data_IF_965392999470
#
_entry.id   IF_965392999470
#
_cell.length_a   1.000
_cell.length_b   1.000
_cell.length_c   1.000
_cell.angle_alpha   90.00
_cell.angle_beta   90.00
_cell.angle_gamma   90.00
#
_symmetry.space_group_name_H-M   'P 1'
#
loop_
_entity.id
_entity.type
_entity.pdbx_description
1 polymer ?
#
# COMPACT_ATOMS: atom_id res chain seq x y z
N UNK A 1 -17.73 -6.40 32.59
CA UNK A 1 -17.91 -6.47 31.40
C UNK A 1 -16.25 -6.27 30.00
N UNK A 2 -15.52 -7.47 29.81
CA UNK A 2 -14.56 -7.09 29.05
C UNK A 2 -14.44 -6.26 27.91
N UNK A 3 -13.96 -5.58 27.34
CA UNK A 3 -13.76 -4.92 26.45
C UNK A 3 -12.35 -4.71 25.88
N UNK A 4 -12.38 -5.01 24.90
CA UNK A 4 -10.60 -5.07 23.99
C UNK A 4 -10.89 -3.62 23.04
N UNK A 5 -9.20 -3.13 23.36
CA UNK A 5 -9.31 -1.76 22.55
C UNK A 5 -9.01 -2.73 20.84
N UNK A 6 -9.45 -1.27 20.36
CA UNK A 6 -9.10 -1.76 18.71
C UNK A 6 -8.96 0.33 18.36
N UNK A 7 -8.40 -0.05 17.65
CA UNK A 7 -7.83 1.40 16.52
C UNK A 7 -8.42 1.56 15.18
N UNK A 8 -8.93 2.61 15.14
CA UNK A 8 -9.28 3.01 13.77
C UNK A 8 -8.60 4.20 12.81
N UNK A 9 -8.13 3.55 11.73
CA UNK A 9 -7.89 4.61 10.94
C UNK A 9 -8.14 4.39 9.83
N UNK A 10 -8.30 5.88 9.42
CA UNK A 10 -8.85 6.61 7.98
C UNK A 10 -8.12 7.09 7.00
N UNK A 11 -8.03 6.35 5.29
CA UNK A 11 -7.50 6.40 4.52
C UNK A 11 -7.90 6.92 3.20
N UNK A 12 -7.46 7.80 2.81
CA UNK A 12 -7.95 8.07 0.76
C UNK A 12 -6.68 7.79 0.04
N UNK A 13 -7.53 6.99 -0.77
CA UNK A 13 -7.14 6.53 -1.93
C UNK A 13 -7.49 6.72 -2.84
N UNK A 14 -6.46 6.58 -4.04
CA UNK A 14 -7.13 7.05 -5.21
C UNK A 14 -7.13 5.95 -6.40
N UNK A 15 -7.86 5.40 -7.10
CA UNK A 15 -7.66 4.60 -7.91
C UNK A 15 -8.19 5.13 -9.34
N UNK A 16 -7.21 5.49 -10.00
CA UNK A 16 -6.79 6.18 -11.47
C UNK A 16 -6.66 4.82 -12.59
N UNK A 17 -7.80 4.66 -13.55
CA UNK A 17 -7.96 4.05 -14.24
C UNK A 17 -7.83 4.58 -16.02
N UNK A 18 -6.85 4.23 -16.72
CA UNK A 18 -6.97 4.55 -18.28
C UNK A 18 -7.56 4.57 -19.05
N UNK A 19 -8.15 4.77 -20.42
CA UNK A 19 -9.32 3.63 -21.13
C UNK A 19 -8.78 2.62 -21.97
N UNK A 20 -7.47 2.20 -21.54
CA UNK A 20 -7.20 0.54 -21.75
C UNK A 20 -7.08 -0.47 -20.45
N UNK A 21 -8.04 0.53 -19.45
CA UNK A 21 -8.28 -0.53 -18.13
C UNK A 21 -6.95 -0.49 -17.27
N UNK A 22 -5.52 0.07 -17.58
CA UNK A 22 -4.44 0.00 -16.58
C UNK A 22 -4.51 1.16 -15.58
N UNK A 23 -4.14 0.89 -14.12
CA UNK A 23 -4.19 1.34 -13.28
C UNK A 23 -2.92 2.01 -12.53
N UNK A 24 -3.23 3.21 -12.35
CA UNK A 24 -1.92 4.13 -11.78
C UNK A 24 -2.06 3.49 -10.42
N UNK A 25 -0.36 3.11 -10.31
CA UNK A 25 -0.34 2.45 -8.56
C UNK A 25 0.93 2.99 -8.66
N UNK A 26 1.58 2.88 -7.00
CA UNK A 26 2.82 3.15 -7.12
C UNK A 26 3.72 1.87 -6.51
N UNK A 27 4.50 1.35 -7.40
CA UNK A 27 5.11 0.64 -7.35
C UNK A 27 6.06 -0.38 -6.23
N UNK A 28 6.72 0.98 -5.90
CA UNK A 28 7.60 0.74 -4.56
C UNK A 28 8.04 2.54 -3.98
N UNK A 29 8.89 2.16 -3.18
CA UNK A 29 9.46 3.85 -2.19
C UNK A 29 10.65 3.34 -2.51
N UNK A 30 11.71 4.69 -2.79
CA UNK A 30 12.66 4.63 -3.13
C UNK A 30 13.55 5.26 -1.70
N UNK A 31 14.58 5.15 -0.75
CA UNK A 31 15.04 5.35 -0.04
C UNK A 31 16.60 4.77 0.96
N UNK A 32 17.04 5.30 1.50
CA UNK A 32 18.14 4.42 2.63
C UNK A 32 19.25 3.13 1.57
N UNK A 33 19.33 3.62 -0.09
CA UNK A 33 20.16 2.70 -0.81
C UNK A 33 19.96 1.39 -1.82
N UNK A 34 18.50 1.98 -1.62
CA UNK A 34 17.13 0.65 -2.24
C UNK A 34 16.01 1.07 -2.95
N UNK A 35 15.52 0.19 -3.32
CA UNK A 35 14.06 0.19 -3.61
C UNK A 35 13.46 -1.00 -2.95
N UNK A 36 12.03 -0.17 -2.48
CA UNK A 36 11.08 -1.31 -1.50
C UNK A 36 9.93 -1.90 -2.06
N UNK A 37 9.26 -2.58 -2.59
CA UNK A 37 8.48 -2.98 -3.24
C UNK A 37 6.91 -2.53 -2.38
N UNK A 38 6.16 -2.59 -2.74
CA UNK A 38 4.72 -1.95 -2.46
C UNK A 38 3.28 -2.16 -3.03
N UNK A 39 3.90 -1.98 -4.18
CA UNK A 39 2.37 -2.37 -5.02
C UNK A 39 0.70 -1.91 -4.52
N UNK A 40 0.79 -0.32 -4.16
CA UNK A 40 -0.13 0.08 -3.64
C UNK A 40 -0.75 1.39 -4.60
N UNK A 41 -1.86 1.44 -3.94
CA UNK A 41 -2.55 3.06 -4.80
C UNK A 41 -2.09 3.52 -3.97
N UNK A 42 -2.03 5.19 -4.29
CA UNK A 42 -1.66 6.54 -4.17
C UNK A 42 -2.62 6.57 -3.35
N UNK A 43 -2.37 6.81 -2.09
CA UNK A 43 -3.04 7.16 -0.71
C UNK A 43 -2.00 8.30 0.26
N UNK A 44 -3.46 8.66 1.16
CA UNK A 44 -3.01 9.24 2.29
C UNK A 44 -3.82 8.67 3.28
N UNK A 45 -3.25 9.51 5.14
CA UNK A 45 -4.11 8.84 6.37
C UNK A 45 -5.22 10.15 5.79
N UNK A 46 -5.79 10.79 6.71
CA UNK A 46 -6.96 11.05 6.60
C UNK A 46 -6.21 11.86 8.06
N UNK A 47 -6.20 13.09 7.98
CA UNK A 47 -6.19 13.53 9.29
C UNK A 47 -7.33 14.14 10.41
N UNK A 48 -7.20 14.49 11.41
CA UNK A 48 -8.16 14.73 12.05
C UNK A 48 -8.96 15.83 11.81
N UNK A 49 -10.30 16.20 11.49
CA UNK A 49 -11.26 16.99 11.33
C UNK A 49 -10.77 17.37 9.65
N UNK A 50 -10.75 16.55 8.61
CA UNK A 50 -10.63 16.70 7.25
C UNK A 50 -11.77 15.90 6.51
N UNK A 51 -12.76 15.72 6.08
CA UNK A 51 -12.87 15.34 4.48
C UNK A 51 -12.31 14.33 4.10
N UNK A 52 -12.63 13.55 3.35
CA UNK A 52 -12.46 12.70 2.02
C UNK A 52 -11.80 13.36 1.54
N UNK A 53 -12.68 14.60 0.78
CA UNK A 53 -12.30 15.62 -0.16
C UNK A 53 -10.91 16.79 0.12
N UNK A 54 -11.01 17.14 1.51
CA UNK A 54 -9.55 17.28 1.32
C UNK A 54 -8.16 17.10 1.84
N UNK A 55 -8.66 15.28 2.27
CA UNK A 55 -7.39 15.03 2.02
C UNK A 55 -7.08 14.37 0.41
N UNK A 56 -8.07 14.00 -0.15
CA UNK A 56 -7.62 13.96 -1.89
C UNK A 56 -6.80 15.31 -2.54
N UNK A 57 -7.41 16.16 -1.96
CA UNK A 57 -6.59 17.89 -2.57
C UNK A 57 -5.20 17.84 -1.85
N UNK A 58 -5.13 17.30 -0.81
CA UNK A 58 -3.94 17.09 -0.07
C UNK A 58 -2.93 16.05 -0.50
N UNK A 59 -3.59 15.18 -1.16
CA UNK A 59 -2.55 13.98 -1.71
C UNK A 59 -2.19 14.63 -3.45
N UNK A 60 -3.16 14.96 -4.20
CA UNK A 60 -2.85 15.89 -5.08
C UNK A 60 -1.60 16.64 -4.86
N UNK A 61 -1.84 17.61 -4.27
CA UNK A 61 -0.88 18.86 -3.93
C UNK A 61 0.60 18.23 -3.25
N UNK A 62 0.39 17.14 -2.54
CA UNK A 62 1.93 17.24 -1.70
C UNK A 62 2.44 15.53 -2.58
N UNK A 63 1.93 14.96 -3.35
CA UNK A 63 2.85 13.45 -4.09
C UNK A 63 2.52 13.92 -5.30
N UNK A 64 1.29 13.78 -5.84
CA UNK A 64 0.99 13.49 -7.45
C UNK A 64 1.10 15.20 -8.49
N UNK A 65 0.79 16.37 -7.53
CA UNK A 65 1.39 17.55 -7.77
C UNK A 65 0.73 18.15 -9.04
N UNK A 66 1.69 18.45 -10.26
CA UNK A 66 1.79 18.56 -11.67
C UNK A 66 1.40 17.15 -12.55
N UNK A 67 1.57 16.08 -12.04
CA UNK A 67 0.97 14.95 -12.81
C UNK A 67 -0.23 14.60 -12.78
N UNK A 68 -0.89 14.95 -12.13
CA UNK A 68 -2.51 14.49 -11.82
C UNK A 68 -3.58 16.09 -11.56
N UNK A 69 -2.93 17.25 -11.11
CA UNK A 69 -3.93 18.69 -11.05
C UNK A 69 -4.74 18.76 -12.10
N UNK A 70 -5.85 19.00 -12.01
CA UNK A 70 -6.70 19.35 -13.25
C UNK A 70 -7.01 18.18 -14.31
N UNK A 71 -6.34 17.61 -14.49
CA UNK A 71 -6.56 15.94 -15.61
C UNK A 71 -7.74 15.09 -15.50
N UNK A 72 -8.22 14.55 -14.24
CA UNK A 72 -8.35 13.74 -13.51
C UNK A 72 -10.10 13.98 -12.96
N UNK A 73 -11.39 13.59 -13.21
CA UNK A 73 -12.30 13.69 -13.15
C UNK A 73 -12.22 12.42 -11.55
N UNK A 74 -13.20 12.80 -10.85
CA UNK A 74 -13.31 12.39 -9.75
C UNK A 74 -14.53 11.13 -9.93
N UNK A 75 -14.98 9.88 -9.46
CA UNK A 75 -15.99 9.31 -9.50
C UNK A 75 -16.71 9.53 -8.36
N UNK A 76 -17.55 8.32 -7.66
CA UNK A 76 -18.18 7.79 -6.36
C UNK A 76 -17.28 7.36 -5.90
N UNK A 77 -16.95 7.92 -4.72
CA UNK A 77 -16.06 7.32 -3.37
C UNK A 77 -16.68 5.89 -2.64
N UNK A 78 -16.39 4.75 -2.67
CA UNK A 78 -15.99 3.63 -2.07
C UNK A 78 -15.57 3.81 -1.32
N UNK A 79 -16.39 2.73 0.37
CA UNK A 79 -15.51 2.34 1.29
C UNK A 79 -15.32 1.14 1.62
N UNK A 80 -14.22 0.64 1.62
CA UNK A 80 -13.57 -0.50 1.96
C UNK A 80 -12.88 -0.34 3.78
N UNK A 81 -13.22 -1.17 4.02
CA UNK A 81 -13.06 -1.81 5.45
C UNK A 81 -12.39 -3.04 5.73
N UNK A 82 -11.02 -3.26 6.47
CA UNK A 82 -9.75 -4.23 6.82
C UNK A 82 -9.75 -4.39 7.82
N UNK A 83 -9.60 -5.13 8.79
CA UNK A 83 -9.02 -5.56 10.20
C UNK A 83 -7.66 -6.05 9.72
N UNK A 84 -6.71 -5.45 10.45
CA UNK A 84 -5.50 -6.13 10.53
C UNK A 84 -4.60 -5.89 12.06
N UNK A 85 -3.83 -7.04 12.46
CA UNK A 85 -3.05 -5.81 13.54
C UNK A 85 -1.73 -5.46 12.98
N UNK A 86 -1.43 -4.35 13.63
CA UNK A 86 -0.70 -3.57 13.29
C UNK A 86 0.57 -4.04 13.90
N UNK A 87 1.38 -3.61 12.78
CA UNK A 87 3.01 -3.87 13.18
C UNK A 87 3.96 -3.23 14.16
N UNK A 88 3.62 -1.72 13.81
CA UNK A 88 3.82 -0.73 14.46
C UNK A 88 3.46 -1.06 16.02
N UNK A 89 2.15 -1.16 16.35
CA UNK A 89 1.78 -0.61 17.72
C UNK A 89 1.23 -2.04 18.52
N UNK A 90 0.78 -3.21 17.79
CA UNK A 90 0.79 -4.50 18.06
C UNK A 90 -0.62 -4.86 18.37
N UNK A 91 -1.50 -3.59 18.42
CA UNK A 91 -3.29 -3.57 18.86
C UNK A 91 -3.75 -3.66 16.72
N UNK A 92 -5.16 -4.55 17.43
CA UNK A 92 -5.89 -4.79 15.89
C UNK A 92 -6.44 -3.31 15.79
N UNK A 93 -5.94 -3.10 14.41
CA UNK A 93 -6.40 -1.56 13.72
C UNK A 93 -7.55 -2.01 12.45
N UNK A 94 -8.95 -1.60 12.47
CA UNK A 94 -9.59 -1.38 11.44
C UNK A 94 -9.42 -0.26 10.76
N UNK A 95 -8.86 -0.26 9.38
CA UNK A 95 -8.92 0.52 8.53
C UNK A 95 -10.21 0.81 7.80
N UNK A 96 -10.25 2.20 7.33
CA UNK A 96 -11.57 2.23 6.70
C UNK A 96 -10.92 3.26 5.36
N UNK A 97 -11.08 2.32 4.16
CA UNK A 97 -10.07 3.05 3.17
C UNK A 97 -11.18 3.24 2.31
N UNK A 98 -11.20 4.77 1.51
CA UNK A 98 -12.22 5.42 1.19
C UNK A 98 -11.25 5.33 -0.31
N UNK A 99 -12.02 4.82 -0.77
CA UNK A 99 -11.60 4.55 -2.59
C UNK A 99 -11.70 5.56 -3.38
N UNK A 100 -11.47 6.71 -3.93
CA UNK A 100 -11.69 7.51 -5.01
C UNK A 100 -11.49 7.15 -6.52
N UNK A 101 -12.11 6.72 -7.29
CA UNK A 101 -11.95 6.38 -8.40
C UNK A 101 -11.94 7.73 -9.05
N UNK A 102 -11.01 7.80 -10.16
CA UNK A 102 -10.84 8.65 -11.38
C UNK A 102 -10.63 8.00 -12.85
N UNK A 103 -11.01 8.85 -13.42
CA UNK A 103 -11.08 8.85 -15.11
C UNK A 103 -9.79 10.01 -15.50
N UNK A 104 -9.29 9.96 -16.36
CA UNK A 104 -8.32 11.19 -17.04
C UNK A 104 -9.49 11.98 -17.80
N UNK A 105 -9.66 13.18 -17.90
CA UNK A 105 -10.04 13.96 -18.84
C UNK A 105 -9.92 13.64 -20.27
N UNK A 106 -10.78 13.92 -21.17
CA UNK A 106 -11.30 13.76 -22.94
C UNK A 106 -9.32 14.04 -23.15
N UNK A 107 -8.98 13.09 -23.85
CA UNK A 107 -7.43 13.89 -24.48
C UNK A 107 -6.14 13.90 -23.20
N UNK A 108 -6.30 13.31 -22.08
CA UNK A 108 -5.66 13.81 -21.04
C UNK A 108 -4.43 12.59 -20.85
N UNK A 109 -3.33 12.53 -20.33
CA UNK A 109 -2.77 11.65 -20.09
C UNK A 109 -1.51 12.08 -18.88
N UNK A 110 -1.02 11.19 -18.35
CA UNK A 110 0.51 11.32 -17.83
C UNK A 110 1.70 11.70 -18.65
N UNK A 111 2.21 13.01 -18.37
CA UNK A 111 3.67 13.03 -19.08
C UNK A 111 4.85 12.31 -17.87
N UNK A 112 4.56 11.34 -18.07
CA UNK A 112 6.07 11.03 -16.97
C UNK A 112 7.08 10.80 -17.64
N UNK A 113 8.51 11.39 -16.54
CA UNK A 113 9.91 11.47 -17.41
C UNK A 113 10.21 10.07 -17.38
N UNK A 114 10.47 9.72 -18.60
CA UNK A 114 10.91 8.28 -19.00
C UNK A 114 12.20 7.69 -18.14
N UNK A 115 11.98 7.39 -17.52
CA UNK A 115 13.46 6.99 -16.41
C UNK A 115 13.91 5.93 -17.29
N UNK A 116 14.94 5.84 -18.19
CA UNK A 116 15.79 4.92 -18.16
C UNK A 116 16.56 3.97 -17.45
N UNK A 117 15.77 2.93 -17.32
CA UNK A 117 16.55 1.89 -15.87
C UNK A 117 17.77 0.94 -16.94
N UNK A 118 18.83 1.42 -16.83
CA UNK A 118 19.57 0.38 -17.01
C UNK A 118 19.80 -0.80 -16.55
N UNK A 119 19.28 -1.93 -17.19
CA UNK A 119 19.27 -3.39 -16.40
C UNK A 119 20.96 -3.98 -16.10
N UNK A 120 22.02 -2.68 -16.04
CA UNK A 120 23.42 -3.06 -15.50
C UNK A 120 23.55 -3.59 -14.18
N UNK A 121 23.31 -5.04 -13.83
CA UNK A 121 24.19 -5.35 -12.45
C UNK A 121 22.79 -5.86 -11.51
N UNK A 122 22.79 -6.82 -11.79
CA UNK A 122 23.96 -8.08 -11.67
C UNK A 122 23.32 -9.56 -11.39
N UNK A 123 23.67 -10.27 -11.76
CA UNK A 123 23.37 -11.66 -11.29
C UNK A 123 23.49 -11.90 -10.06
N UNK A 124 22.76 -12.70 -8.91
CA UNK A 124 23.40 -13.17 -7.72
C UNK A 124 24.56 -13.65 -7.26
N UNK A 125 25.47 -12.95 -6.48
CA UNK A 125 26.73 -13.51 -6.44
C UNK A 125 26.15 -14.88 -5.58
N UNK A 126 27.31 -16.11 -6.65
CA UNK A 126 26.76 -17.13 -6.41
C UNK A 126 27.64 -17.97 -4.86
N UNK A 127 27.53 -16.70 -3.99
CA UNK A 127 29.06 -17.18 -3.12
C UNK A 127 27.98 -17.55 -1.33
N UNK A 128 26.94 -16.71 -1.92
CA UNK A 128 25.85 -17.53 -0.45
C UNK A 128 25.67 -18.50 -0.07
N UNK A 129 26.11 -19.59 0.15
CA UNK A 129 25.31 -20.71 0.51
C UNK A 129 24.02 -21.00 1.15
N UNK A 130 23.05 -21.20 0.51
CA UNK A 130 21.48 -21.42 0.98
C UNK A 130 21.47 -21.55 2.08
N UNK A 131 20.36 -20.82 2.84
CA UNK A 131 20.12 -21.30 4.13
C UNK A 131 19.60 -22.89 4.14
N UNK A 132 20.63 -23.50 4.97
CA UNK A 132 20.24 -24.98 5.43
C UNK A 132 18.58 -25.45 5.86
N UNK A 133 18.19 -26.26 5.11
CA UNK A 133 16.44 -26.32 5.24
C UNK A 133 16.45 -26.33 7.05
N UNK A 134 15.78 -26.25 7.27
CA UNK A 134 15.55 -26.45 9.17
C UNK A 134 14.90 -28.14 9.33
N UNK A 135 15.85 -28.71 9.87
CA UNK A 135 15.30 -30.03 10.10
C UNK A 135 13.92 -29.69 11.19
N UNK A 136 13.11 -30.32 11.10
CA UNK A 136 11.86 -30.01 11.50
C UNK A 136 12.87 -30.96 13.21
N UNK A 137 12.58 -30.21 14.53
CA UNK A 137 12.76 -30.55 15.71
C UNK A 137 11.69 -31.94 15.68
N UNK A 138 11.33 -33.48 15.80
CA UNK A 138 10.51 -34.50 16.22
C UNK A 138 9.66 -34.04 17.17
N UNK A 139 8.75 -33.92 17.50
CA UNK A 139 7.63 -33.65 18.32
C UNK A 139 8.20 -34.31 19.93
N UNK A 140 8.52 -33.82 21.01
CA UNK A 140 8.21 -34.52 21.80
C UNK A 140 6.34 -34.94 22.62
N UNK A 141 6.43 -36.13 22.09
CA UNK A 141 5.41 -37.00 22.76
C UNK A 141 5.62 -37.00 24.58
N UNK A 142 4.42 -35.84 24.83
CA UNK A 142 4.32 -36.17 25.99
C UNK A 142 3.22 -37.34 26.37
N UNK A 143 3.64 -38.09 26.97
CA UNK A 143 3.14 -39.25 27.66
C UNK A 143 1.82 -38.79 28.82
N UNK A 144 0.82 -38.66 28.50
CA UNK A 144 0.15 -38.45 30.16
C UNK A 144 -0.01 -39.68 30.47
N UNK A 145 0.82 -39.64 31.49
CA UNK A 145 0.46 -40.58 32.48
C UNK A 145 -0.98 -40.85 33.76
N UNK A 146 -1.62 -41.97 33.47
CA UNK A 146 -2.49 -42.61 33.94
C UNK A 146 -2.19 -43.09 35.34
N UNK A 147 -2.53 -42.27 36.43
CA UNK A 147 -2.90 -43.35 37.78
C UNK A 147 -3.61 -42.03 38.60
#
# INVERSE_FOLDING_TARGET
GYGSVRRAVSLVALRLVNSGGEIFAQIGTIGGGGCKPCCQLPGTKQEASETVGDSFERLIASKLGSLLADKIELGEVVEEITERKSQAVGICTRYLRMVAPATFGPGESIDAPGVAYSTEGGAPDAGHPAPRPMQRRPSESMEIGQR
#
